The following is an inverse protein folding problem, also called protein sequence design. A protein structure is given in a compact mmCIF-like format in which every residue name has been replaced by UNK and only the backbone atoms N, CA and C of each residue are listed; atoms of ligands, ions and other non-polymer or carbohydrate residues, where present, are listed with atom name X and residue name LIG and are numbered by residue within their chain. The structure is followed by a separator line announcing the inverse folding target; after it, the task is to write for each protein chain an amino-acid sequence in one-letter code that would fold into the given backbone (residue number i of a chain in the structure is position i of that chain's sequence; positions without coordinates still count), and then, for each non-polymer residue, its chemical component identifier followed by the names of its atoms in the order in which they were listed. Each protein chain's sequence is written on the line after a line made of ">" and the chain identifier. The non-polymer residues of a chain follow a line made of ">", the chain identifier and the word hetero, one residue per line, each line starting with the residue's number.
data_IF_700942540332
#
_entry.id   IF_700942540332
#
_cell.length_a   1.000
_cell.length_b   1.000
_cell.length_c   1.000
_cell.angle_alpha   90.00
_cell.angle_beta   90.00
_cell.angle_gamma   90.00
#
_symmetry.space_group_name_H-M   'P 1'
#
loop_
_entity.id
_entity.type
_entity.pdbx_description
1 polymer ?
#
# COMPACT_ATOMS: atom_id res chain seq x y z
N UNK A 1 20.43 -45.82 -25.85
CA UNK A 1 20.89 -44.83 -24.80
C UNK A 1 20.82 -45.52 -23.61
N UNK A 2 21.80 -44.86 -22.63
CA UNK A 2 22.02 -44.71 -21.24
C UNK A 2 21.67 -43.69 -20.88
N UNK A 3 20.85 -44.27 -19.30
CA UNK A 3 20.11 -42.69 -18.69
C UNK A 3 21.01 -42.40 -17.98
N UNK A 4 21.76 -41.38 -17.69
CA UNK A 4 22.54 -40.68 -16.77
C UNK A 4 21.68 -40.01 -15.71
N UNK A 5 21.61 -40.47 -14.86
CA UNK A 5 21.09 -39.92 -13.58
C UNK A 5 21.35 -38.94 -12.74
N UNK A 6 23.01 -38.77 -12.70
CA UNK A 6 23.64 -37.40 -12.52
C UNK A 6 23.51 -36.30 -13.07
N UNK A 7 23.37 -36.42 -14.66
CA UNK A 7 22.60 -35.15 -15.54
C UNK A 7 21.20 -34.81 -14.94
N UNK A 8 20.53 -36.01 -14.80
CA UNK A 8 19.41 -35.11 -14.42
C UNK A 8 19.11 -34.93 -12.94
N UNK A 9 20.08 -35.24 -11.94
CA UNK A 9 20.25 -34.40 -10.65
C UNK A 9 20.59 -32.84 -10.90
N UNK A 10 21.69 -32.47 -11.97
CA UNK A 10 21.92 -31.78 -11.72
C UNK A 10 21.17 -30.98 -12.66
N UNK A 11 20.51 -31.23 -13.50
CA UNK A 11 19.52 -30.34 -13.91
C UNK A 11 17.97 -29.94 -13.26
N UNK A 12 18.18 -30.89 -12.42
CA UNK A 12 16.91 -30.69 -11.28
C UNK A 12 17.41 -29.31 -10.09
N UNK A 13 19.25 -29.66 -9.88
CA UNK A 13 19.43 -28.50 -8.72
C UNK A 13 19.57 -27.19 -9.51
N UNK A 14 19.52 -27.28 -10.99
CA UNK A 14 19.90 -25.96 -11.60
C UNK A 14 18.66 -24.85 -11.65
N UNK A 15 17.30 -25.32 -11.65
CA UNK A 15 16.07 -25.23 -11.98
C UNK A 15 15.56 -24.58 -10.56
N UNK A 16 16.01 -24.90 -9.66
CA UNK A 16 16.30 -24.56 -8.26
C UNK A 16 16.60 -22.43 -8.13
N UNK A 17 17.86 -22.75 -8.91
CA UNK A 17 18.70 -21.94 -8.53
C UNK A 17 18.14 -20.54 -9.52
N UNK A 18 17.57 -20.81 -10.12
CA UNK A 18 16.78 -19.42 -11.34
C UNK A 18 15.70 -18.51 -10.75
N UNK A 19 16.22 -17.06 -10.13
CA UNK A 19 15.23 -16.30 -9.99
C UNK A 19 15.14 -15.59 -11.21
N UNK A 20 13.70 -15.19 -12.24
CA UNK A 20 13.44 -14.84 -13.25
C UNK A 20 12.25 -13.85 -13.09
N UNK A 21 11.86 -13.51 -12.04
CA UNK A 21 10.94 -12.37 -11.91
C UNK A 21 11.50 -11.34 -11.32
N UNK A 22 10.98 -10.60 -12.10
CA UNK A 22 11.01 -8.93 -11.88
C UNK A 22 10.23 -8.67 -10.84
N UNK A 23 10.66 -8.13 -9.40
CA UNK A 23 9.67 -7.51 -8.44
C UNK A 23 9.42 -6.03 -8.95
N UNK A 24 8.06 -5.79 -9.20
CA UNK A 24 7.63 -4.49 -9.73
C UNK A 24 6.96 -3.80 -8.14
N UNK A 25 7.67 -2.78 -7.85
CA UNK A 25 7.56 -2.21 -7.23
C UNK A 25 6.75 -0.79 -7.00
N UNK A 26 6.34 -0.35 -6.04
CA UNK A 26 5.38 1.27 -6.47
C UNK A 26 7.03 2.19 -6.37
N UNK A 27 7.20 2.70 -7.20
CA UNK A 27 7.91 4.29 -7.01
C UNK A 27 7.17 5.49 -7.39
N UNK A 28 7.19 6.08 -6.22
CA UNK A 28 6.12 7.02 -6.28
C UNK A 28 7.58 8.45 -6.12
N UNK A 29 9.09 8.44 -6.63
CA UNK A 29 9.77 9.40 -6.38
C UNK A 29 10.25 10.11 -7.86
N UNK A 30 9.02 9.63 -8.25
CA UNK A 30 9.45 10.94 -9.83
C UNK A 30 8.01 11.49 -9.67
N UNK A 31 8.56 12.95 -9.82
CA UNK A 31 8.12 14.22 -9.58
C UNK A 31 7.28 14.16 -10.27
N UNK A 32 5.78 14.39 -10.29
CA UNK A 32 4.55 15.04 -11.44
C UNK A 32 4.92 16.73 -11.36
N UNK A 33 5.15 17.06 -12.33
CA UNK A 33 4.81 18.77 -12.76
C UNK A 33 3.81 19.33 -13.44
N UNK A 34 3.06 20.21 -12.97
CA UNK A 34 1.60 21.21 -13.93
C UNK A 34 2.21 22.34 -13.84
N UNK A 35 2.88 23.61 -15.55
CA UNK A 35 3.07 24.94 -15.27
C UNK A 35 3.95 24.67 -14.32
N UNK A 36 5.20 23.78 -14.58
CA UNK A 36 6.51 24.30 -13.32
C UNK A 36 6.14 24.03 -12.04
N UNK A 37 5.18 23.70 -11.12
CA UNK A 37 4.90 23.72 -10.14
C UNK A 37 4.53 22.14 -9.91
N UNK A 38 5.46 21.59 -9.17
CA UNK A 38 5.40 20.08 -8.99
C UNK A 38 4.17 19.80 -7.83
N UNK A 39 3.32 18.85 -8.31
CA UNK A 39 2.07 18.40 -7.19
C UNK A 39 2.46 17.81 -6.14
N UNK A 40 1.52 17.84 -5.10
CA UNK A 40 1.80 16.86 -4.10
C UNK A 40 0.45 15.59 -4.07
N UNK A 41 1.14 14.85 -3.45
CA UNK A 41 0.42 13.27 -3.83
C UNK A 41 -0.13 12.89 -4.77
N UNK A 42 0.69 13.54 -5.90
CA UNK A 42 0.39 13.08 -7.46
C UNK A 42 0.12 11.51 -7.99
N UNK A 43 0.41 10.59 -6.85
CA UNK A 43 0.61 8.92 -7.24
C UNK A 43 -0.59 9.04 -6.08
N UNK A 44 -1.37 9.28 -5.73
CA UNK A 44 -2.01 8.77 -4.42
C UNK A 44 -3.50 8.24 -5.46
N UNK A 45 -3.70 8.86 -6.60
CA UNK A 45 -4.78 8.17 -7.72
C UNK A 45 -5.49 9.03 -7.67
N UNK A 46 -7.27 8.97 -7.65
CA UNK A 46 -7.98 9.34 -7.71
C UNK A 46 -8.85 9.17 -6.48
N UNK A 47 -10.16 10.00 -6.46
CA UNK A 47 -11.19 10.43 -5.43
C UNK A 47 -12.48 10.38 -5.95
N UNK A 48 -13.11 9.67 -5.75
CA UNK A 48 -14.51 9.72 -6.08
C UNK A 48 -15.19 9.95 -4.91
N UNK A 49 -15.91 8.78 -4.69
CA UNK A 49 -17.20 8.26 -3.34
C UNK A 49 -16.08 8.24 -2.23
N UNK A 50 -15.13 9.14 -1.77
CA UNK A 50 -14.02 8.63 -0.63
C UNK A 50 -14.87 8.83 0.79
N UNK A 51 -14.59 7.96 1.44
CA UNK A 51 -14.76 8.36 3.10
C UNK A 51 -13.46 8.11 3.78
N UNK A 52 -13.52 9.10 4.42
CA UNK A 52 -12.28 9.48 5.10
C UNK A 52 -12.07 8.95 6.72
N UNK A 53 -11.21 7.98 7.15
CA UNK A 53 -11.22 8.23 9.05
C UNK A 53 -9.31 8.01 9.22
N UNK A 54 -9.34 8.88 10.51
CA UNK A 54 -7.56 8.53 11.11
C UNK A 54 -7.57 7.44 11.70
N UNK A 55 -6.33 6.92 11.79
CA UNK A 55 -5.73 6.02 11.98
C UNK A 55 -4.02 6.03 12.25
N UNK A 56 -3.92 5.33 13.54
CA UNK A 56 -2.29 5.59 13.52
C UNK A 56 -2.09 4.04 12.45
N UNK A 57 -1.65 3.68 11.60
CA UNK A 57 -1.24 2.56 10.85
C UNK A 57 0.06 2.16 11.31
N UNK A 58 0.37 2.95 11.31
CA UNK A 58 2.40 2.83 11.49
C UNK A 58 2.96 2.26 13.03
N UNK A 59 1.75 2.99 13.98
CA UNK A 59 2.31 2.77 15.08
C UNK A 59 3.30 3.70 16.01
N UNK A 60 3.20 4.81 15.27
CA UNK A 60 4.26 5.68 15.62
C UNK A 60 3.67 6.83 16.40
N UNK A 61 2.29 6.85 16.64
CA UNK A 61 1.32 7.78 17.36
C UNK A 61 0.98 8.90 17.06
N UNK A 62 1.24 9.33 15.49
CA UNK A 62 0.53 10.02 14.71
C UNK A 62 -0.58 9.30 14.19
N UNK A 63 -1.74 10.20 14.07
CA UNK A 63 -2.76 9.75 12.67
C UNK A 63 -2.52 9.78 11.31
N UNK A 64 -2.71 9.04 10.78
CA UNK A 64 -2.76 8.95 9.31
C UNK A 64 -3.83 9.04 8.78
N UNK A 65 -3.91 9.31 7.20
CA UNK A 65 -5.57 8.91 6.80
C UNK A 65 -5.83 7.73 5.86
N UNK A 66 -6.59 6.77 6.49
CA UNK A 66 -7.16 5.97 5.26
C UNK A 66 -8.76 6.50 4.60
N UNK A 67 -8.16 6.42 3.29
CA UNK A 67 -9.23 6.76 2.14
C UNK A 67 -9.45 5.86 1.26
N UNK A 68 -10.86 5.35 1.75
CA UNK A 68 -11.47 4.36 0.86
C UNK A 68 -12.72 4.80 0.19
N UNK A 69 -12.31 4.24 -1.11
CA UNK A 69 -13.34 4.99 -2.37
C UNK A 69 -14.21 3.67 -2.84
N UNK A 70 -15.25 3.93 -2.00
CA UNK A 70 -16.81 2.87 -2.76
C UNK A 70 -16.91 2.39 -3.90
N UNK A 71 -16.62 3.60 -5.07
CA UNK A 71 -16.60 3.02 -6.38
C UNK A 71 -16.17 2.27 -6.53
N UNK A 72 -14.48 1.72 -6.70
CA UNK A 72 -13.98 0.93 -6.39
C UNK A 72 -13.31 -0.34 -5.75
N UNK A 73 -14.08 0.02 -4.32
CA UNK A 73 -13.35 -0.62 -3.63
C UNK A 73 -12.26 -0.55 -2.90
N UNK A 74 -11.60 0.51 -3.54
CA UNK A 74 -10.32 0.47 -3.28
C UNK A 74 -9.82 1.57 -2.59
N UNK A 75 -8.77 1.31 -1.44
CA UNK A 75 -8.09 2.56 -0.66
C UNK A 75 -6.60 3.54 -1.15
N UNK A 76 -6.66 4.64 -0.43
CA UNK A 76 -5.54 5.22 -0.22
C UNK A 76 -5.18 5.70 0.94
N UNK A 77 -3.65 5.24 1.20
CA UNK A 77 -3.16 5.62 2.61
C UNK A 77 -1.97 6.14 2.55
N UNK A 78 -2.46 7.39 3.80
CA UNK A 78 -1.57 8.58 3.27
C UNK A 78 -1.03 8.69 5.40
N UNK A 79 0.12 8.61 5.28
CA UNK A 79 1.12 8.36 6.73
C UNK A 79 1.28 10.02 6.77
N UNK A 80 1.38 10.04 8.12
CA UNK A 80 1.25 10.99 8.51
C UNK A 80 3.03 11.58 8.74
N UNK A 81 3.75 12.55 9.13
CA UNK A 81 5.41 13.01 9.39
C UNK A 81 5.05 13.45 10.13
N UNK A 82 4.20 14.29 10.49
CA UNK A 82 4.15 15.11 12.07
C UNK A 82 4.02 16.96 11.38
N UNK A 83 4.79 16.64 9.90
CA UNK A 83 4.59 18.13 9.37
C UNK A 83 3.20 18.96 9.28
N UNK A 84 3.46 20.20 9.16
CA UNK A 84 2.23 20.82 8.73
C UNK A 84 1.91 21.18 6.97
N UNK A 85 0.99 21.73 6.93
CA UNK A 85 0.69 22.00 5.55
C UNK A 85 1.01 20.99 4.37
N UNK A 86 0.91 21.42 3.24
CA UNK A 86 0.83 20.56 1.95
C UNK A 86 2.18 19.30 2.47
N UNK A 87 3.24 19.47 3.12
CA UNK A 87 3.70 18.05 3.10
C UNK A 87 3.73 17.30 4.49
N UNK A 88 2.50 17.45 4.82
CA UNK A 88 2.12 16.57 6.52
C UNK A 88 1.93 15.25 5.92
N UNK A 89 1.40 14.80 4.64
CA UNK A 89 1.48 13.64 4.75
C UNK A 89 2.19 12.56 3.01
N UNK A 90 2.60 11.49 3.27
CA UNK A 90 3.46 10.53 2.22
C UNK A 90 1.92 9.77 1.93
N UNK A 91 1.69 9.20 0.77
CA UNK A 91 1.08 7.87 -0.38
C UNK A 91 2.11 6.62 0.76
N UNK A 92 1.42 5.68 0.96
CA UNK A 92 1.72 4.76 1.30
C UNK A 92 1.03 3.48 0.27
N UNK A 93 1.63 2.50 0.14
CA UNK A 93 1.56 1.33 -0.44
C UNK A 93 1.43 -0.15 0.03
N UNK A 94 2.16 -0.05 1.60
CA UNK A 94 2.73 -1.01 2.15
C UNK A 94 1.74 -1.63 2.93
N UNK A 95 -0.06 -1.29 2.79
CA UNK A 95 -1.15 -1.86 3.02
C UNK A 95 -1.86 -2.59 2.39
N UNK A 96 -1.64 -2.12 0.68
CA UNK A 96 -2.37 -2.22 -0.04
C UNK A 96 -2.93 -4.18 -0.17
N UNK A 97 -1.43 -5.08 0.28
CA UNK A 97 -2.09 -6.46 0.38
C UNK A 97 -2.07 -7.21 1.49
N UNK A 98 -2.89 -6.51 2.53
CA UNK A 98 -2.44 -6.64 3.89
C UNK A 98 -3.83 -6.93 4.24
N UNK A 99 -4.07 -8.33 5.05
CA UNK A 99 -5.33 -8.35 5.58
C UNK A 99 -5.85 -7.45 7.05
N UNK A 100 -7.25 -7.41 7.01
CA UNK A 100 -8.55 -7.56 5.95
C UNK A 100 -8.16 -6.31 4.88
N UNK A 101 -7.69 -5.66 4.54
CA UNK A 101 -7.61 -3.96 4.21
C UNK A 101 -8.02 -4.68 2.39
N UNK A 102 -7.61 -5.51 2.03
CA UNK A 102 -7.62 -5.58 0.65
C UNK A 102 -9.17 -6.58 0.48
N UNK A 103 -9.66 -6.65 1.33
CA UNK A 103 -10.70 -7.56 1.02
C UNK A 103 -11.82 -6.43 1.46
N UNK A 104 -11.76 -5.13 2.00
CA UNK A 104 -13.08 -4.16 2.44
C UNK A 104 -14.19 -3.77 1.27
N UNK A 105 -14.92 -3.40 1.72
CA UNK A 105 -16.18 -3.20 0.69
C UNK A 105 -16.92 -2.31 1.15
N UNK A 106 -17.84 -1.80 0.15
CA UNK A 106 -18.80 -1.03 0.26
C UNK A 106 -18.76 0.45 1.38
N UNK A 107 -18.63 0.29 2.75
CA UNK A 107 -18.32 0.84 3.85
C UNK A 107 -17.41 0.35 4.67
N UNK A 108 -16.52 1.42 4.50
CA UNK A 108 -15.92 1.31 6.04
C UNK A 108 -15.30 2.33 6.68
N UNK A 109 -15.25 2.42 7.96
CA UNK A 109 -15.04 3.66 8.93
C UNK A 109 -13.62 2.83 9.84
N UNK A 110 -13.36 3.81 10.37
CA UNK A 110 -11.93 3.33 11.34
C UNK A 110 -12.10 4.29 12.72
N UNK A 111 -12.96 4.03 13.47
CA UNK A 111 -13.22 4.53 14.60
C UNK A 111 -12.57 4.03 15.80
N UNK A 112 -12.24 4.85 16.79
CA UNK A 112 -11.89 3.95 18.94
C UNK A 112 -13.23 4.13 19.09
N UNK A 113 -14.23 3.14 19.05
CA UNK A 113 -15.07 2.79 19.92
C UNK A 113 -15.16 2.46 20.86
N UNK A 114 -13.85 1.56 21.46
CA UNK A 114 -14.18 1.09 22.89
C UNK A 114 -13.37 2.11 23.52
N UNK A 115 -13.21 3.17 22.99
CA UNK A 115 -11.89 3.92 23.90
C UNK A 115 -10.44 3.47 23.87
N UNK A 116 -10.26 2.57 23.68
CA UNK A 116 -8.69 1.87 23.98
C UNK A 116 -8.32 2.45 23.46
N UNK A 117 -7.91 3.19 22.85
CA UNK A 117 -6.62 4.51 21.54
C UNK A 117 -6.29 3.66 20.42
N UNK A 118 -7.28 2.57 20.11
CA UNK A 118 -6.94 2.05 18.35
C UNK A 118 -8.05 2.35 17.60
N UNK A 119 -8.20 3.10 16.48
CA UNK A 119 -9.80 2.35 15.69
C UNK A 119 -10.13 0.80 15.64
N UNK A 120 -10.99 0.72 15.66
CA UNK A 120 -12.05 -0.29 15.08
C UNK A 120 -12.46 -0.28 13.45
N UNK A 121 -12.63 -1.38 12.91
CA UNK A 121 -13.20 -1.51 11.53
C UNK A 121 -14.99 -1.47 11.90
N UNK A 122 -15.61 -0.80 11.36
CA UNK A 122 -16.79 -1.18 10.36
C UNK A 122 -16.92 -0.85 9.42
#
# INVERSE_FOLDING_TARGET
>A
MSKNPLLFALLVVQSVAVQAQWNLYFDGSVPVTRQGQTLDLAWAGGANFVQVSDIDLNGDGLKDLFLFDRSGNSFITLLNNGASGPMAYRISREYDDVHPFKELHDWVLFRDYNCDGKEDIF
#
